data_IF_907144690112
#
_entry.id   IF_907144690112
#
_cell.length_a   1.000
_cell.length_b   1.000
_cell.length_c   1.000
_cell.angle_alpha   90.00
_cell.angle_beta   90.00
_cell.angle_gamma   90.00
#
_symmetry.space_group_name_H-M   'P 1'
#
loop_
_entity.id
_entity.type
_entity.pdbx_description
1 polymer ?
#
# COMPACT_ATOMS: atom_id res chain seq x y z
N UNK A 1 15.32 27.03 42.82
CA UNK A 1 15.53 25.34 41.63
C UNK A 1 14.75 25.59 40.56
N UNK A 2 15.18 25.81 39.32
CA UNK A 2 14.02 25.70 38.56
C UNK A 2 13.87 24.27 37.94
N UNK A 3 12.40 23.48 38.39
CA UNK A 3 12.51 22.39 37.81
C UNK A 3 12.09 22.45 36.20
N UNK A 4 13.87 21.81 35.56
CA UNK A 4 12.77 21.48 34.15
C UNK A 4 12.03 20.71 33.81
N UNK A 5 11.36 20.81 32.67
CA UNK A 5 10.42 19.93 32.52
C UNK A 5 10.88 18.54 31.90
N UNK A 6 10.12 17.50 31.98
CA UNK A 6 10.30 16.26 31.52
C UNK A 6 10.53 15.81 30.60
N UNK A 7 11.71 15.99 29.55
CA UNK A 7 11.46 15.64 28.19
C UNK A 7 10.79 14.25 27.88
N UNK A 8 9.60 14.43 27.33
CA UNK A 8 9.15 12.92 26.95
C UNK A 8 10.02 12.64 25.49
N UNK A 9 10.67 11.92 25.79
CA UNK A 9 11.82 11.18 24.77
C UNK A 9 10.50 10.48 24.10
N UNK A 10 10.40 10.93 23.05
CA UNK A 10 9.47 10.81 22.16
C UNK A 10 10.18 9.51 21.50
N UNK A 11 9.77 8.22 21.79
CA UNK A 11 9.91 6.81 20.89
C UNK A 11 9.13 7.56 19.55
N UNK A 12 10.19 7.46 18.70
CA UNK A 12 9.56 7.65 17.58
C UNK A 12 8.71 6.44 16.99
N UNK A 13 8.12 6.83 17.11
CA UNK A 13 6.79 5.55 16.39
C UNK A 13 6.88 5.35 15.69
N UNK A 14 7.47 3.88 15.26
CA UNK A 14 7.62 3.31 14.06
C UNK A 14 6.79 3.22 13.31
N UNK A 15 6.78 3.50 12.08
CA UNK A 15 5.67 3.51 10.97
C UNK A 15 5.65 2.02 10.47
N UNK A 16 4.72 1.33 10.53
CA UNK A 16 4.57 -0.08 10.14
C UNK A 16 3.51 -0.25 9.48
N UNK A 17 3.51 -0.78 7.89
CA UNK A 17 2.58 -0.77 7.24
C UNK A 17 2.88 -1.99 6.62
N UNK A 18 1.70 -3.42 6.12
CA UNK A 18 1.80 -4.40 6.10
C UNK A 18 1.09 -4.24 3.94
N UNK A 19 1.73 -4.98 3.47
CA UNK A 19 1.17 -5.08 2.50
C UNK A 19 0.76 -6.59 2.03
N UNK A 20 -0.07 -6.70 1.59
CA UNK A 20 -0.83 -8.56 1.74
C UNK A 20 -1.98 -8.79 0.22
N UNK A 21 -1.61 -9.54 -0.23
CA UNK A 21 -2.42 -10.18 -1.28
C UNK A 21 -3.16 -10.83 -0.59
N UNK A 22 -4.92 -10.39 -0.47
CA UNK A 22 -5.26 -11.67 0.42
C UNK A 22 -6.51 -12.77 -0.11
N UNK A 23 -6.77 -12.65 -1.54
CA UNK A 23 -6.58 -13.93 -2.04
C UNK A 23 -8.08 -14.06 -1.96
N UNK A 24 -8.97 -12.53 -2.02
CA UNK A 24 -10.32 -12.68 -1.95
C UNK A 24 -11.00 -13.07 -0.72
N UNK A 25 -10.01 -13.35 0.26
CA UNK A 25 -10.38 -13.73 1.64
C UNK A 25 -10.76 -15.21 1.63
N UNK A 26 -10.10 -16.30 0.31
CA UNK A 26 -11.12 -17.64 0.89
C UNK A 26 -10.57 -18.36 1.61
N UNK A 27 -9.54 -18.12 3.33
CA UNK A 27 -9.08 -18.24 3.97
C UNK A 27 -9.55 -17.36 4.98
N UNK A 28 -10.55 -16.46 4.99
CA UNK A 28 -11.63 -16.12 6.14
C UNK A 28 -10.77 -15.88 7.68
N UNK A 29 -10.92 -16.99 8.05
CA UNK A 29 -11.07 -17.12 9.51
C UNK A 29 -9.56 -16.89 10.31
N UNK A 30 -8.24 -17.65 9.17
CA UNK A 30 -6.79 -16.93 9.27
C UNK A 30 -6.87 -15.63 8.78
N UNK A 31 -7.44 -14.99 8.11
CA UNK A 31 -6.89 -13.43 7.24
C UNK A 31 -7.19 -12.81 8.57
N UNK A 32 -8.60 -13.17 9.18
CA UNK A 32 -8.84 -12.03 10.34
C UNK A 32 -7.78 -12.40 11.88
N UNK A 33 -7.52 -13.30 11.70
CA UNK A 33 -7.01 -13.78 13.16
C UNK A 33 -5.73 -12.79 12.72
N UNK A 34 -5.05 -12.80 11.19
CA UNK A 34 -3.56 -12.11 11.42
C UNK A 34 -3.92 -10.69 11.31
N UNK A 35 -4.99 -10.46 10.95
CA UNK A 35 -5.37 -8.85 10.36
C UNK A 35 -5.66 -8.37 12.16
N UNK A 36 -6.19 -9.12 12.94
CA UNK A 36 -6.58 -8.76 14.53
C UNK A 36 -4.92 -8.38 15.38
N UNK A 37 -4.42 -9.34 15.05
CA UNK A 37 -3.59 -9.56 15.63
C UNK A 37 -2.03 -8.21 15.27
N UNK A 38 -2.32 -8.17 14.12
CA UNK A 38 -1.18 -7.19 13.78
C UNK A 38 -1.70 -5.87 13.72
N UNK A 39 -2.95 -5.44 13.98
CA UNK A 39 -3.63 -4.26 14.18
C UNK A 39 -3.36 -3.34 15.23
N UNK A 40 -3.07 -4.12 15.99
CA UNK A 40 -2.12 -3.32 17.63
C UNK A 40 -0.98 -2.16 16.56
N UNK A 41 -0.21 -2.89 16.22
CA UNK A 41 1.36 -1.97 15.80
C UNK A 41 0.93 -1.59 14.88
N UNK A 42 -0.03 -2.42 13.34
CA UNK A 42 0.15 -1.54 12.61
C UNK A 42 -0.42 -0.12 12.23
N UNK A 43 0.01 0.40 11.03
CA UNK A 43 -0.27 2.31 10.97
C UNK A 43 -0.98 2.19 9.29
N UNK A 44 -0.61 0.93 8.69
CA UNK A 44 -1.92 1.21 7.49
C UNK A 44 -1.57 -0.63 7.06
N UNK A 45 -2.79 -1.34 6.35
CA UNK A 45 -2.81 -2.18 5.56
C UNK A 45 -3.07 -1.75 4.04
N UNK A 46 -2.38 -2.72 3.43
CA UNK A 46 -2.57 -2.08 1.73
C UNK A 46 -2.91 -3.79 1.40
N UNK A 47 -4.38 -4.17 1.11
CA UNK A 47 -4.60 -4.99 0.67
C UNK A 47 -4.78 -5.36 -0.93
N UNK A 48 -4.60 -6.51 -1.53
CA UNK A 48 -4.91 -6.42 -3.36
C UNK A 48 -5.95 -7.72 -3.10
N UNK A 49 -6.42 -8.15 -4.23
CA UNK A 49 -7.51 -8.67 -4.18
C UNK A 49 -8.80 -8.56 -3.21
N UNK A 50 -9.23 -7.42 -3.62
CA UNK A 50 -10.17 -7.12 -2.26
C UNK A 50 -11.58 -6.58 -3.62
N UNK A 51 -12.32 -7.29 -3.09
CA UNK A 51 -13.66 -7.40 -3.96
C UNK A 51 -14.46 -6.40 -2.96
N UNK A 52 -15.75 -5.76 -3.64
CA UNK A 52 -17.04 -4.87 -2.89
C UNK A 52 -17.44 -5.29 -1.59
N UNK A 53 -17.45 -6.81 -1.69
CA UNK A 53 -17.93 -7.50 -0.06
C UNK A 53 -17.07 -6.92 0.95
N UNK A 54 -15.89 -7.78 0.24
CA UNK A 54 -14.79 -7.85 1.22
C UNK A 54 -14.25 -6.70 1.96
N UNK A 55 -13.92 -5.63 1.05
CA UNK A 55 -14.10 -4.57 1.29
C UNK A 55 -15.33 -3.89 2.51
N UNK A 56 -15.91 -3.96 2.23
CA UNK A 56 -17.08 -3.81 3.57
C UNK A 56 -16.72 -4.75 4.78
N UNK A 57 -16.73 -6.18 4.51
CA UNK A 57 -15.89 -6.93 5.53
C UNK A 57 -14.53 -6.86 6.50
N UNK A 58 -13.82 -5.64 5.86
CA UNK A 58 -12.66 -5.09 6.01
C UNK A 58 -12.87 -4.55 7.10
N UNK A 59 -13.58 -3.05 6.92
CA UNK A 59 -13.83 -1.73 7.01
C UNK A 59 -14.46 -2.35 8.80
N UNK A 60 -15.84 -3.17 8.82
CA UNK A 60 -15.71 -3.75 9.77
C UNK A 60 -14.87 -4.08 11.01
N UNK A 61 -14.00 -4.90 10.36
CA UNK A 61 -13.11 -5.87 11.12
C UNK A 61 -11.88 -4.36 11.74
N UNK A 62 -11.50 -3.72 10.87
CA UNK A 62 -10.76 -2.51 11.21
C UNK A 62 -11.19 -1.19 11.43
N UNK A 63 -12.26 -1.02 12.80
CA UNK A 63 -12.79 0.08 13.01
C UNK A 63 -12.42 1.46 13.07
N UNK A 64 -11.03 1.22 13.54
CA UNK A 64 -10.14 2.25 13.90
C UNK A 64 -9.68 2.74 12.85
N UNK A 65 -9.65 2.07 11.66
CA UNK A 65 -8.74 2.61 10.34
C UNK A 65 -9.61 3.29 8.99
N UNK A 66 -9.14 4.26 8.66
CA UNK A 66 -9.86 4.84 7.17
C UNK A 66 -9.91 3.81 6.25
N UNK A 67 -10.87 3.45 5.22
CA UNK A 67 -10.30 2.69 3.94
C UNK A 67 -10.56 3.44 3.03
N UNK A 68 -9.58 3.67 2.39
CA UNK A 68 -9.44 3.88 0.73
C UNK A 68 -8.97 2.86 -0.44
N UNK A 69 -10.44 2.56 -0.54
CA UNK A 69 -10.90 1.42 -1.83
C UNK A 69 -10.73 1.82 -3.20
N UNK A 70 -10.26 1.19 -3.87
CA UNK A 70 -10.09 1.24 -5.55
C UNK A 70 -10.36 -0.05 -6.23
N UNK A 71 -11.73 0.03 -6.68
CA UNK A 71 -12.60 -0.77 -7.73
C UNK A 71 -11.27 -1.13 -9.48
N UNK A 72 -10.96 -1.77 -9.72
CA UNK A 72 -9.85 -1.79 -10.66
C UNK A 72 -10.71 -2.71 -11.87
N UNK A 73 -10.45 -3.67 -11.80
CA UNK A 73 -11.17 -4.35 -12.91
C UNK A 73 -12.27 -5.39 -12.81
N UNK A 74 -13.50 -5.70 -13.52
CA UNK A 74 -13.88 -7.10 -13.76
C UNK A 74 -12.96 -8.36 -14.27
N UNK A 75 -12.94 -9.39 -14.00
CA UNK A 75 -12.21 -10.65 -14.02
C UNK A 75 -12.85 -11.96 -14.21
N UNK A 76 -12.93 -12.15 -15.43
CA UNK A 76 -13.24 -13.58 -15.47
C UNK A 76 -12.98 -14.64 -14.82
N UNK A 77 -11.89 -14.89 -14.01
CA UNK A 77 -11.64 -15.60 -13.20
C UNK A 77 -12.80 -15.36 -11.86
N UNK A 78 -13.37 -14.27 -11.88
CA UNK A 78 -13.94 -14.60 -10.38
C UNK A 78 -15.57 -14.53 -11.06
N UNK A 79 -15.55 -15.17 -11.87
CA UNK A 79 -17.12 -15.25 -12.90
C UNK A 79 -17.52 -13.76 -12.86
N UNK A 80 -16.85 -12.89 -13.36
CA UNK A 80 -17.29 -11.97 -13.57
C UNK A 80 -17.59 -10.74 -12.70
N UNK A 81 -16.76 -10.89 -11.66
CA UNK A 81 -16.40 -10.41 -10.09
C UNK A 81 -15.51 -9.26 -10.08
N UNK A 82 -15.55 -8.41 -9.23
CA UNK A 82 -15.16 -7.26 -8.91
C UNK A 82 -13.53 -7.62 -8.33
N UNK A 83 -12.23 -7.29 -8.79
CA UNK A 83 -11.26 -7.02 -8.43
C UNK A 83 -11.18 -5.53 -7.80
N UNK A 84 -10.41 -5.22 -6.84
CA UNK A 84 -10.07 -4.07 -5.96
C UNK A 84 -8.65 -4.50 -5.41
N UNK A 85 -8.55 -2.79 -4.81
CA UNK A 85 -7.28 -3.00 -4.01
C UNK A 85 -7.45 -1.81 -2.82
N UNK A 86 -7.15 -1.88 -1.39
CA UNK A 86 -7.38 -1.37 -0.71
C UNK A 86 -6.25 -0.75 0.65
N UNK A 87 -6.50 0.86 0.77
CA UNK A 87 -5.33 0.93 1.54
C UNK A 87 -6.02 1.28 2.93
N UNK A 88 -6.38 0.85 4.02
CA UNK A 88 -6.88 1.36 5.35
C UNK A 88 -5.74 1.76 6.43
N UNK A 89 -5.94 3.08 6.13
CA UNK A 89 -4.78 4.02 7.45
C UNK A 89 -5.47 4.15 9.12
N UNK A 90 -4.94 3.70 10.05
CA UNK A 90 -4.70 3.86 11.15
C UNK A 90 -5.93 5.42 11.76
N UNK A 91 -6.90 5.60 11.94
CA UNK A 91 -7.52 6.85 12.52
C UNK A 91 -6.09 7.58 13.42
N UNK A 92 -6.27 8.88 13.06
CA UNK A 92 -5.60 9.88 13.84
C UNK A 92 -4.13 10.12 13.14
N UNK A 93 -3.84 9.15 11.29
CA UNK A 93 -2.85 9.57 10.90
C UNK A 93 -3.16 10.43 9.45
N UNK A 94 -2.61 11.71 9.33
CA UNK A 94 -3.31 12.43 8.28
C UNK A 94 -2.90 11.92 7.02
N UNK A 95 -4.07 12.04 6.51
CA UNK A 95 -4.04 11.64 4.81
C UNK A 95 -4.28 12.94 4.04
N UNK A 96 -3.40 13.80 3.31
CA UNK A 96 -3.30 14.85 2.37
C UNK A 96 -3.32 14.73 1.47
N UNK A 97 -3.72 13.36 0.30
CA UNK A 97 -3.62 12.66 -0.93
C UNK A 97 -4.09 11.32 -1.01
N UNK A 98 -4.44 10.93 -2.27
CA UNK A 98 -4.76 9.98 -2.59
C UNK A 98 -4.59 9.76 -4.13
N UNK A 99 -4.25 8.22 -4.99
CA UNK A 99 -4.56 8.11 -6.19
C UNK A 99 -4.19 6.64 -6.66
N UNK A 100 -4.62 6.69 -8.22
CA UNK A 100 -4.55 5.54 -8.39
C UNK A 100 -3.74 5.96 -9.90
N UNK A 101 -2.79 4.56 -10.21
CA UNK A 101 -2.01 4.80 -11.88
C UNK A 101 -1.87 3.48 -12.55
N UNK A 102 -1.97 3.23 -13.50
CA UNK A 102 -1.67 2.34 -14.45
C UNK A 102 -0.15 2.14 -14.08
N UNK A 103 0.72 0.57 -14.03
CA UNK A 103 1.72 0.59 -13.96
C UNK A 103 1.89 -0.64 -15.37
N UNK A 104 0.99 -1.17 -15.54
CA UNK A 104 0.92 -1.69 -16.95
C UNK A 104 -0.69 -1.42 -17.65
N UNK A 105 -1.08 -1.63 -18.79
CA UNK A 105 -2.05 -1.77 -19.22
C UNK A 105 -2.06 -2.96 -20.90
N UNK A 106 -2.45 -3.95 -20.48
CA UNK A 106 -2.22 -4.92 -22.18
C UNK A 106 -3.37 -5.01 -22.20
N UNK A 107 -4.70 -5.10 -21.58
CA UNK A 107 -5.80 -5.14 -21.81
C UNK A 107 -6.89 -4.64 -20.64
N UNK A 108 -8.45 -4.61 -20.94
CA UNK A 108 -9.24 -4.29 -19.61
C UNK A 108 -8.79 -5.51 -18.33
N UNK A 109 -8.15 -7.03 -18.77
CA UNK A 109 -8.51 -8.10 -17.90
C UNK A 109 -6.71 -8.27 -17.67
N UNK A 110 -5.83 -7.23 -18.27
CA UNK A 110 -4.45 -7.44 -17.93
C UNK A 110 -3.71 -6.60 -17.45
N UNK A 111 -3.94 -5.87 -16.51
CA UNK A 111 -3.49 -4.37 -15.94
C UNK A 111 -2.92 -4.67 -14.71
N UNK A 112 -1.80 -3.69 -14.62
CA UNK A 112 -1.27 -3.62 -12.94
C UNK A 112 -1.61 -2.05 -12.56
N UNK A 113 -1.91 -1.94 -11.25
CA UNK A 113 -2.30 -0.81 -10.62
C UNK A 113 -1.30 -0.60 -9.85
N UNK A 114 -0.64 1.04 -9.49
CA UNK A 114 -0.17 1.03 -8.13
C UNK A 114 -0.76 2.11 -7.89
N UNK A 115 -1.70 1.93 -6.06
CA UNK A 115 -2.32 2.76 -5.45
C UNK A 115 -1.75 3.46 -4.80
N UNK A 116 -1.77 5.14 -4.84
CA UNK A 116 -0.71 5.80 -3.85
C UNK A 116 -1.55 6.55 -2.44
N UNK A 117 -1.01 7.07 -1.50
CA UNK A 117 -0.98 7.50 -0.28
C UNK A 117 0.20 8.28 -0.20
N UNK A 118 -0.11 9.38 -0.13
CA UNK A 118 0.57 10.85 1.31
C UNK A 118 -0.02 10.42 2.35
N UNK A 119 0.61 10.36 3.21
CA UNK A 119 0.24 10.08 4.79
C UNK A 119 1.57 11.37 5.50
N UNK A 120 1.01 12.20 6.95
CA UNK A 120 1.91 12.81 7.25
C UNK A 120 1.61 12.10 8.70
N UNK A 121 2.98 11.45 9.09
CA UNK A 121 3.65 10.79 10.56
C UNK A 121 4.67 11.85 11.44
N UNK A 122 4.78 11.88 12.80
CA UNK A 122 5.84 13.08 13.24
C UNK A 122 6.35 14.00 11.96
N UNK A 123 5.28 14.66 11.68
CA UNK A 123 6.01 15.69 10.98
C UNK A 123 6.87 15.79 8.90
N UNK A 124 6.92 14.01 9.22
CA UNK A 124 7.05 13.72 7.95
C UNK A 124 6.15 13.48 7.06
N UNK A 125 6.30 13.52 5.55
CA UNK A 125 6.02 13.10 4.76
C UNK A 125 6.14 11.89 3.93
N UNK A 126 4.82 11.12 4.23
CA UNK A 126 5.43 9.69 3.69
C UNK A 126 4.14 9.38 2.12
N UNK A 127 4.74 8.65 1.37
CA UNK A 127 4.43 8.14 0.07
C UNK A 127 3.93 6.90 0.34
N UNK A 128 2.98 6.21 0.72
CA UNK A 128 2.96 4.50 0.77
C UNK A 128 2.06 4.17 -1.21
N UNK A 129 2.49 3.51 -1.72
CA UNK A 129 2.90 2.93 -2.74
C UNK A 129 2.01 1.26 -3.12
N UNK A 130 0.85 1.02 -3.06
CA UNK A 130 0.75 -0.36 -2.79
C UNK A 130 0.45 -0.69 -4.77
N UNK A 131 1.10 -1.85 -4.63
CA UNK A 131 0.95 -2.53 -6.26
C UNK A 131 0.71 -3.58 -6.57
N UNK A 132 -0.58 -3.76 -7.22
CA UNK A 132 -1.25 -5.09 -8.10
C UNK A 132 -0.56 -5.40 -9.16
N UNK A 133 0.54 -5.51 -9.08
CA UNK A 133 1.30 -6.09 -11.12
C UNK A 133 1.01 -7.41 -11.38
N UNK A 134 2.16 -7.47 -12.33
CA UNK A 134 1.93 -8.67 -13.67
C UNK A 134 1.97 -9.74 -13.16
N UNK A 135 0.75 -10.45 -12.80
CA UNK A 135 0.80 -12.15 -12.53
C UNK A 135 1.45 -12.79 -13.42
N UNK A 136 1.09 -12.54 -14.64
CA UNK A 136 1.37 -14.07 -15.72
C UNK A 136 3.18 -13.02 -16.03
N UNK A 137 4.06 -14.41 -16.39
CA UNK A 137 4.03 -15.56 -16.22
C UNK A 137 4.22 -15.94 -14.17
N UNK A 138 3.39 -17.08 -14.33
CA UNK A 138 3.04 -17.40 -12.97
C UNK A 138 4.47 -17.52 -12.09
N UNK A 139 5.82 -17.66 -12.53
CA UNK A 139 6.85 -18.38 -12.21
C UNK A 139 7.59 -17.27 -11.91
N UNK A 140 7.29 -15.89 -11.42
CA UNK A 140 7.85 -14.84 -10.48
C UNK A 140 9.08 -14.53 -11.08
N UNK A 141 9.34 -14.96 -11.76
CA UNK A 141 10.91 -14.41 -12.58
C UNK A 141 10.78 -13.01 -12.95
N UNK A 142 12.15 -12.41 -13.07
CA UNK A 142 11.88 -11.10 -14.34
C UNK A 142 11.75 -11.17 -15.51
N UNK A 143 10.61 -10.79 -15.87
CA UNK A 143 10.63 -10.43 -17.42
C UNK A 143 10.67 -9.41 -18.33
N UNK A 144 10.43 -9.13 -19.49
CA UNK A 144 10.99 -7.20 -20.16
C UNK A 144 9.64 -6.77 -19.55
N UNK A 145 8.02 -7.45 -19.68
CA UNK A 145 7.18 -6.66 -19.03
C UNK A 145 6.95 -6.30 -17.65
N UNK A 146 7.71 -7.34 -16.61
CA UNK A 146 8.12 -6.91 -14.97
C UNK A 146 9.34 -5.57 -14.65
N UNK A 147 9.73 -6.02 -15.70
CA UNK A 147 10.93 -4.93 -15.70
C UNK A 147 10.83 -3.44 -15.69
N UNK A 148 9.50 -3.30 -17.33
CA UNK A 148 9.05 -2.05 -17.75
C UNK A 148 8.27 -1.54 -17.00
N UNK A 149 7.27 -2.69 -16.25
CA UNK A 149 6.10 -2.04 -14.91
C UNK A 149 6.95 -1.35 -13.79
N UNK A 150 8.05 -1.82 -13.31
CA UNK A 150 9.08 -1.29 -12.28
C UNK A 150 9.55 -0.42 -12.63
N UNK A 151 10.21 0.12 -13.79
CA UNK A 151 10.95 1.44 -14.26
C UNK A 151 9.15 1.99 -14.49
N UNK A 152 8.49 2.36 -14.91
CA UNK A 152 7.22 2.89 -14.96
C UNK A 152 6.90 3.27 -13.50
N UNK A 153 6.78 1.97 -12.41
CA UNK A 153 6.76 2.65 -11.21
C UNK A 153 6.77 3.49 -10.36
N UNK A 154 8.69 3.06 -10.51
CA UNK A 154 9.81 4.27 -10.00
C UNK A 154 9.76 5.68 -10.60
N UNK A 155 9.16 5.87 -11.68
CA UNK A 155 9.50 7.12 -12.32
C UNK A 155 7.45 7.59 -12.06
N UNK A 156 6.78 7.33 -11.75
CA UNK A 156 5.38 7.40 -11.16
C UNK A 156 5.83 8.06 -9.71
N UNK A 157 6.62 7.53 -8.74
CA UNK A 157 7.44 7.80 -7.77
C UNK A 157 7.85 8.86 -7.11
N UNK A 158 9.03 8.79 -8.18
CA UNK A 158 10.35 9.77 -8.28
C UNK A 158 9.97 11.04 -9.09
N UNK A 159 8.89 10.85 -9.97
CA UNK A 159 8.30 12.13 -10.84
C UNK A 159 6.73 12.40 -11.13
N UNK A 160 6.02 12.11 -10.16
CA UNK A 160 4.96 13.05 -9.98
C UNK A 160 4.33 13.81 -11.13
N UNK A 161 3.89 14.11 -11.95
CA UNK A 161 3.74 14.80 -12.65
C UNK A 161 4.04 16.62 -12.21
N UNK A 162 4.86 17.35 -12.63
CA UNK A 162 4.27 18.61 -12.09
C UNK A 162 4.04 19.29 -11.10
N UNK A 163 4.42 18.98 -9.60
CA UNK A 163 4.21 19.66 -8.81
C UNK A 163 5.91 20.46 -8.32
N UNK A 164 6.02 21.72 -8.28
CA UNK A 164 7.42 22.20 -7.90
C UNK A 164 7.85 21.71 -6.58
N UNK A 165 8.38 21.09 -6.11
CA UNK A 165 9.24 20.53 -5.23
C UNK A 165 10.46 21.25 -5.06
N UNK A 166 10.99 21.93 -4.13
CA UNK A 166 11.95 21.98 -4.39
C UNK A 166 13.48 21.15 -4.04
N UNK A 167 14.54 21.43 -4.52
CA UNK A 167 15.63 20.48 -4.06
C UNK A 167 15.52 19.38 -3.17
N UNK A 168 15.18 18.09 -3.97
CA UNK A 168 14.94 16.61 -3.69
C UNK A 168 16.57 16.21 -3.63
N UNK A 169 17.38 16.70 -2.68
CA UNK A 169 18.64 15.57 -2.25
C UNK A 169 18.57 14.26 -2.41
N UNK A 170 19.57 13.48 -2.94
CA UNK A 170 19.22 12.03 -3.04
C UNK A 170 18.83 11.29 -1.74
N UNK A 171 17.51 10.91 -1.62
CA UNK A 171 16.77 10.52 -0.68
C UNK A 171 17.02 8.95 -0.63
N UNK A 172 17.09 7.68 0.44
CA UNK A 172 17.29 6.36 1.19
C UNK A 172 15.79 6.01 0.42
N UNK A 173 15.92 4.99 -0.54
CA UNK A 173 14.80 4.13 -0.80
C UNK A 173 15.06 2.64 0.00
N UNK A 174 14.04 2.55 0.76
CA UNK A 174 14.34 1.85 1.59
C UNK A 174 13.08 0.73 1.59
N UNK A 175 13.37 -0.89 0.83
CA UNK A 175 12.99 -1.58 0.34
C UNK A 175 12.58 -2.69 1.73
N UNK A 176 11.01 -2.89 1.91
CA UNK A 176 10.56 -3.63 3.06
C UNK A 176 10.97 -4.68 2.49
N UNK A 177 11.36 -6.04 2.58
CA UNK A 177 11.18 -7.04 2.54
C UNK A 177 10.28 -7.99 3.66
N UNK A 178 9.03 -7.99 3.26
CA UNK A 178 7.98 -8.71 4.24
C UNK A 178 8.39 -10.33 3.65
N UNK A 179 8.75 -11.45 4.58
CA UNK A 179 8.86 -12.74 4.31
C UNK A 179 8.28 -13.79 3.24
N UNK A 180 7.04 -13.18 2.89
CA UNK A 180 6.14 -13.74 2.22
C UNK A 180 6.31 -13.73 0.85
N UNK A 181 7.61 -13.79 -0.59
CA UNK A 181 7.66 -13.99 -1.91
C UNK A 181 7.60 -12.08 -2.09
N UNK A 182 8.41 -12.14 -3.04
CA UNK A 182 9.03 -10.68 -3.73
C UNK A 182 7.93 -9.87 -4.13
N UNK A 183 7.48 -9.19 -3.29
CA UNK A 183 6.64 -7.93 -4.18
C UNK A 183 7.34 -6.79 -3.21
N UNK A 184 7.45 -5.93 -4.56
CA UNK A 184 8.60 -4.82 -4.45
C UNK A 184 7.89 -3.48 -3.53
N UNK A 185 8.20 -3.37 -2.73
CA UNK A 185 7.85 -2.38 -1.65
C UNK A 185 8.85 -1.24 -1.63
N UNK A 186 8.29 0.14 -1.53
CA UNK A 186 8.78 1.06 -1.29
C UNK A 186 8.45 2.58 -0.56
N UNK A 187 9.23 2.86 0.55
CA UNK A 187 8.76 3.47 1.80
C UNK A 187 9.38 4.34 1.49
N UNK A 188 9.21 5.87 1.45
CA UNK A 188 10.19 6.81 1.55
C UNK A 188 9.93 8.17 2.94
N UNK A 189 11.07 8.08 3.26
CA UNK A 189 11.85 8.94 4.33
C UNK A 189 11.93 9.91 4.09
N UNK A 190 11.60 11.18 4.66
CA UNK A 190 12.03 12.23 4.66
C UNK A 190 12.45 12.84 6.33
#
# INVERSE_FOLDING_TARGET
MVERPRRFESCPHRLKIIFLNIWHGHVWDKLQEFILGEAVTTDAFCFTEVGPELQTKLANLLPDYRPFYDELIRTDYLDGGIDGQGIFVKSGINVENNGKQYVYKVTKKDCGVLQTMEIVINSRRVLIGSIHGKAQPGHKLDTKARIAQSKKTIDLIIFPGSRPRGNIKKTEIRFLNAKILPIMYLCHLV
#
